data_IF_769607757792
#
_entry.id   IF_769607757792
#
_cell.length_a   1.000
_cell.length_b   1.000
_cell.length_c   1.000
_cell.angle_alpha   90.00
_cell.angle_beta   90.00
_cell.angle_gamma   90.00
#
_symmetry.space_group_name_H-M   'P 1'
#
loop_
_entity.id
_entity.type
_entity.pdbx_description
1 polymer ?
#
# COMPACT_ATOMS: atom_id res chain seq x y z
N UNK A 1 2.08 16.74 -5.54
CA UNK A 1 1.40 15.95 -4.81
C UNK A 1 2.20 14.41 -4.57
N UNK A 2 1.83 14.04 -3.65
CA UNK A 2 2.06 12.29 -3.33
C UNK A 2 1.06 11.87 -2.80
N UNK A 3 0.62 10.53 -3.69
CA UNK A 3 -0.93 9.73 -2.94
C UNK A 3 -0.07 8.77 -2.33
N UNK A 4 -0.84 8.60 -0.91
CA UNK A 4 -0.38 7.16 -0.39
C UNK A 4 -1.24 6.27 -0.22
N UNK A 5 -2.25 5.81 -1.57
CA UNK A 5 -2.99 5.10 -0.74
C UNK A 5 -3.50 4.99 -2.13
N UNK A 6 -3.13 3.62 -2.93
CA UNK A 6 -3.36 3.02 -4.36
C UNK A 6 -3.55 2.19 -4.25
N UNK A 7 -4.44 1.01 -5.64
CA UNK A 7 -4.43 -0.08 -5.80
C UNK A 7 -4.50 -0.09 -7.29
N UNK A 8 -3.23 0.42 -7.63
CA UNK A 8 -2.23 0.20 -9.37
C UNK A 8 -2.23 -0.80 -9.33
N UNK A 9 -1.23 -1.34 -8.54
CA UNK A 9 -0.61 -2.72 -8.96
C UNK A 9 -1.19 -3.70 -9.63
N UNK A 10 -0.96 -4.74 -10.55
CA UNK A 10 -1.93 -5.05 -11.52
C UNK A 10 -1.96 -6.33 -10.84
N UNK A 11 -3.24 -7.03 -10.44
CA UNK A 11 -3.86 -8.19 -10.21
C UNK A 11 -3.29 -8.69 -9.07
N UNK A 12 -3.08 -7.60 -7.86
CA UNK A 12 -2.96 -8.05 -6.68
C UNK A 12 -4.49 -8.06 -6.11
N UNK A 13 -5.47 -7.39 -5.70
CA UNK A 13 -6.91 -7.38 -5.37
C UNK A 13 -7.75 -6.72 -6.40
N UNK A 14 -8.74 -6.26 -5.88
CA UNK A 14 -9.66 -5.43 -6.37
C UNK A 14 -9.69 -4.25 -7.62
N UNK A 15 -8.36 -3.79 -7.08
CA UNK A 15 -8.18 -2.30 -8.01
C UNK A 15 -7.32 -2.90 -9.51
N UNK A 16 -6.57 -2.13 -10.12
CA UNK A 16 -5.86 -2.43 -11.64
C UNK A 16 -6.09 -4.17 -11.75
N UNK A 17 -6.84 -4.53 -12.48
CA UNK A 17 -6.81 -6.23 -12.77
C UNK A 17 -5.91 -7.27 -13.71
N UNK A 18 -5.10 -5.94 -14.76
CA UNK A 18 -4.48 -5.85 -15.23
C UNK A 18 -3.32 -4.42 -15.67
N UNK A 19 -1.82 -4.65 -16.29
CA UNK A 19 -0.54 -3.88 -16.54
C UNK A 19 -1.79 -2.68 -17.29
N UNK A 20 -2.23 -2.90 -18.32
CA UNK A 20 -2.78 -1.23 -19.14
C UNK A 20 -3.88 -0.89 -18.15
N UNK A 21 -4.82 -1.58 -17.13
CA UNK A 21 -5.43 -0.81 -16.01
C UNK A 21 -4.71 0.19 -15.70
N UNK A 22 -3.40 -0.73 -15.09
CA UNK A 22 -2.09 -0.40 -14.18
C UNK A 22 -1.55 1.65 -14.74
N UNK A 23 -1.25 1.33 -16.29
CA UNK A 23 -0.68 2.38 -16.77
C UNK A 23 -1.68 3.18 -17.21
N UNK A 24 -3.21 3.23 -16.90
CA UNK A 24 -4.26 4.22 -17.52
C UNK A 24 -4.13 4.97 -16.21
N UNK A 25 -4.21 4.35 -15.01
CA UNK A 25 -4.65 4.97 -13.97
C UNK A 25 -2.91 5.80 -13.54
N UNK A 26 -1.97 5.64 -14.12
CA UNK A 26 -0.73 5.90 -13.31
C UNK A 26 -1.14 7.39 -14.58
N UNK A 27 -1.35 7.21 -15.40
CA UNK A 27 -1.68 8.58 -16.39
C UNK A 27 -2.26 9.51 -15.85
N UNK A 28 -3.48 9.25 -15.02
CA UNK A 28 -4.66 9.82 -14.49
C UNK A 28 -4.28 10.19 -13.12
N UNK A 29 -3.22 9.52 -12.39
CA UNK A 29 -2.63 10.38 -11.33
C UNK A 29 -1.53 11.75 -11.65
N UNK A 30 -0.74 11.45 -13.14
CA UNK A 30 -0.36 12.28 -13.39
C UNK A 30 -0.81 13.36 -13.79
N UNK A 31 -2.14 13.36 -14.58
CA UNK A 31 -2.67 14.39 -15.04
C UNK A 31 -3.57 15.41 -14.30
N UNK A 32 -3.04 14.41 -12.96
CA UNK A 32 -3.73 15.58 -11.90
C UNK A 32 -2.71 15.83 -10.28
N UNK A 33 -1.20 16.03 -11.57
CA UNK A 33 -0.24 16.67 -10.75
C UNK A 33 0.41 15.89 -9.83
N UNK A 34 -0.06 14.59 -9.18
CA UNK A 34 0.72 13.79 -8.72
C UNK A 34 2.10 13.35 -9.32
N UNK A 35 3.50 13.48 -8.51
CA UNK A 35 4.52 13.32 -8.50
C UNK A 35 4.91 12.01 -8.09
N UNK A 36 4.45 11.56 -7.15
CA UNK A 36 4.68 10.01 -6.57
C UNK A 36 3.61 9.66 -5.83
N UNK A 37 3.34 7.97 -6.31
CA UNK A 37 2.12 7.09 -6.08
C UNK A 37 2.97 6.05 -5.30
N UNK A 38 2.69 5.77 -4.47
CA UNK A 38 2.74 4.33 -2.88
C UNK A 38 2.01 3.50 -3.82
N UNK A 39 2.02 2.18 -3.91
CA UNK A 39 1.93 1.13 -4.24
C UNK A 39 0.84 0.35 -2.92
N UNK A 40 -0.12 0.28 -2.51
CA UNK A 40 -0.86 -0.28 -1.72
C UNK A 40 -1.66 -1.16 -1.79
N UNK A 41 -1.46 -2.03 -2.56
CA UNK A 41 -2.12 -3.45 -2.27
C UNK A 41 -3.02 -3.85 -1.11
N UNK A 42 -3.97 -4.44 -0.92
CA UNK A 42 -4.31 -5.17 0.38
C UNK A 42 -3.40 -6.08 1.09
N UNK A 43 -3.47 -6.32 2.40
CA UNK A 43 -3.05 -7.58 2.56
C UNK A 43 -3.50 -7.85 3.95
N UNK A 44 -4.22 -8.97 4.02
CA UNK A 44 -5.52 -9.78 4.69
C UNK A 44 -4.52 -10.99 5.63
N UNK A 45 -3.98 -10.48 6.89
CA UNK A 45 -3.21 -11.72 7.62
C UNK A 45 -3.58 -12.84 7.45
N UNK A 46 -5.14 -13.48 7.80
CA UNK A 46 -6.01 -14.22 7.89
C UNK A 46 -6.01 -14.95 6.73
N UNK A 47 -5.62 -14.27 5.36
CA UNK A 47 -5.70 -14.90 3.86
C UNK A 47 -4.61 -15.23 3.27
N UNK A 48 -3.03 -14.30 3.50
CA UNK A 48 -1.51 -14.84 3.48
C UNK A 48 -0.84 -14.91 4.19
N UNK A 49 -0.15 -15.39 4.37
CA UNK A 49 1.04 -15.35 4.83
C UNK A 49 2.29 -14.15 4.29
N UNK A 50 3.06 -12.96 5.09
CA UNK A 50 3.52 -12.03 4.58
C UNK A 50 4.42 -12.11 3.82
N UNK A 51 5.42 -13.51 3.67
CA UNK A 51 6.87 -13.86 2.97
C UNK A 51 6.09 -14.00 1.32
N UNK A 52 4.53 -14.75 1.43
CA UNK A 52 3.84 -14.80 0.05
C UNK A 52 3.11 -13.17 -0.52
N UNK A 53 2.83 -12.80 0.21
CA UNK A 53 2.08 -11.26 -0.05
C UNK A 53 3.39 -10.68 -0.89
N UNK A 54 4.64 -9.94 0.17
CA UNK A 54 6.16 -10.11 -0.17
C UNK A 54 6.05 -10.44 -1.73
N UNK A 55 6.76 -11.86 -1.99
CA UNK A 55 7.14 -12.16 -3.26
C UNK A 55 5.68 -11.62 -4.36
N UNK A 56 4.36 -11.89 -3.89
CA UNK A 56 3.46 -11.34 -5.25
C UNK A 56 3.76 -9.89 -5.48
N UNK A 57 3.61 -9.39 -4.57
CA UNK A 57 3.86 -7.78 -4.67
C UNK A 57 5.17 -7.14 -5.38
N UNK A 58 6.27 -8.39 -5.15
CA UNK A 58 7.40 -7.85 -5.97
C UNK A 58 7.19 -8.11 -7.19
N UNK A 59 6.80 -9.15 -7.63
CA UNK A 59 6.41 -9.69 -8.95
C UNK A 59 5.60 -9.04 -9.76
N UNK A 60 4.25 -8.42 -9.47
CA UNK A 60 3.65 -7.34 -10.02
C UNK A 60 4.13 -5.90 -10.13
N UNK A 61 5.17 -5.62 -9.09
CA UNK A 61 6.02 -4.94 -9.00
C UNK A 61 6.43 -4.54 -10.45
N UNK A 62 7.35 -5.69 -10.43
CA UNK A 62 8.90 -5.94 -11.46
C UNK A 62 7.75 -5.57 -13.12
N UNK A 63 6.35 -6.33 -12.85
CA UNK A 63 5.77 -6.76 -14.36
C UNK A 63 5.43 -5.45 -14.55
N UNK A 64 4.89 -4.39 -13.64
CA UNK A 64 4.37 -2.95 -14.38
C UNK A 64 5.38 -1.76 -14.41
N UNK A 65 6.81 -2.26 -13.74
CA UNK A 65 8.14 -1.56 -13.62
C UNK A 65 8.78 -2.17 -15.40
N UNK A 66 8.55 -3.16 -15.95
CA UNK A 66 8.37 -3.52 -17.37
C UNK A 66 8.25 -3.20 -18.27
N UNK A 67 6.78 -3.01 -18.05
CA UNK A 67 6.01 -2.44 -18.98
C UNK A 67 6.20 -0.46 -19.28
N UNK A 68 6.08 0.07 -18.08
CA UNK A 68 6.51 1.65 -17.95
C UNK A 68 8.13 1.73 -19.24
N UNK A 69 8.89 0.89 -18.46
CA UNK A 69 10.13 0.97 -19.51
C UNK A 69 9.94 0.38 -20.91
N UNK A 70 8.90 0.30 -21.42
CA UNK A 70 8.65 -0.24 -22.75
C UNK A 70 7.58 1.07 -23.04
N UNK A 71 7.31 1.74 -22.77
CA UNK A 71 6.85 2.93 -23.23
C UNK A 71 7.62 4.10 -23.60
N UNK A 72 7.38 4.82 -24.53
CA UNK A 72 8.24 5.89 -25.05
C UNK A 72 9.09 7.00 -24.13
N UNK A 73 10.08 7.57 -23.92
CA UNK A 73 10.74 8.12 -23.14
C UNK A 73 10.18 9.50 -22.22
N UNK A 74 9.29 9.95 -23.43
CA UNK A 74 8.91 11.22 -22.88
C UNK A 74 7.49 10.71 -22.19
N UNK A 75 7.03 9.77 -22.57
CA UNK A 75 5.98 9.36 -21.75
C UNK A 75 6.23 8.65 -20.39
N UNK A 76 7.44 7.63 -20.33
CA UNK A 76 7.79 7.42 -19.04
C UNK A 76 8.30 8.53 -18.19
N UNK A 77 9.15 9.19 -18.02
CA UNK A 77 9.08 10.54 -17.74
C UNK A 77 8.22 11.60 -17.19
N UNK A 78 7.06 11.27 -17.43
CA UNK A 78 5.64 12.01 -17.33
C UNK A 78 4.60 11.12 -16.61
N UNK A 79 5.08 9.81 -16.21
CA UNK A 79 4.41 9.01 -14.52
C UNK A 79 5.23 9.52 -13.70
N UNK A 80 4.20 9.56 -12.80
CA UNK A 80 4.71 9.80 -11.20
C UNK A 80 5.58 8.56 -10.79
N UNK A 81 6.59 8.87 -9.95
CA UNK A 81 7.56 7.76 -9.25
C UNK A 81 6.76 7.09 -8.39
N UNK A 82 7.14 5.99 -8.32
CA UNK A 82 6.63 4.82 -7.45
C UNK A 82 7.45 4.31 -5.93
N UNK A 83 6.65 3.99 -5.22
CA UNK A 83 6.94 2.89 -3.92
C UNK A 83 6.17 2.08 -3.66
N UNK A 84 6.32 1.40 -3.48
CA UNK A 84 5.63 0.22 -2.64
C UNK A 84 5.25 0.13 -0.94
N UNK A 85 4.14 -0.12 -0.46
CA UNK A 85 3.40 0.13 0.40
C UNK A 85 2.79 -1.93 0.64
N UNK A 86 1.60 -1.44 1.43
CA UNK A 86 0.59 -2.45 1.81
C UNK A 86 -0.46 -1.84 2.39
N UNK A 87 -1.56 -1.71 2.51
CA UNK A 87 -2.62 -1.69 3.10
C UNK A 87 -3.43 -2.64 3.91
N UNK A 88 -2.67 -3.02 5.37
CA UNK A 88 -2.35 -3.90 6.39
C UNK A 88 -4.03 -3.94 7.00
N UNK A 89 -4.91 -4.88 6.78
CA UNK A 89 -6.08 -4.80 7.34
C UNK A 89 -5.36 -5.06 8.97
N UNK A 90 -5.99 -4.57 9.58
CA UNK A 90 -5.96 -4.46 11.31
C UNK A 90 -6.27 -6.31 11.85
N UNK A 91 -5.21 -6.89 12.47
CA UNK A 91 -5.60 -7.45 13.62
C UNK A 91 -4.55 -7.25 14.92
N UNK A 92 -5.56 -8.26 15.53
CA UNK A 92 -4.63 -8.30 16.96
C UNK A 92 -3.27 -8.61 17.05
N UNK A 93 -1.88 -8.14 17.74
CA UNK A 93 -0.56 -8.30 18.05
C UNK A 93 0.16 -7.86 16.67
N UNK A 94 -0.86 -7.06 15.79
CA UNK A 94 0.46 -6.70 14.33
C UNK A 94 1.37 -6.10 15.22
N UNK A 95 2.08 -5.30 16.02
CA UNK A 95 3.40 -4.98 16.41
C UNK A 95 4.57 -6.06 16.97
N UNK A 96 3.56 -7.50 16.93
CA UNK A 96 4.87 -8.50 17.06
C UNK A 96 5.23 -9.11 15.85
N UNK A 97 5.20 -8.44 14.33
CA UNK A 97 5.37 -9.03 12.97
C UNK A 97 6.47 -8.32 12.93
N UNK A 98 7.32 -9.79 12.51
CA UNK A 98 8.38 -9.53 12.06
C UNK A 98 9.04 -8.62 10.74
N UNK A 99 7.88 -8.73 10.12
CA UNK A 99 7.58 -8.04 8.66
C UNK A 99 7.34 -6.92 8.92
N UNK A 100 6.85 -6.51 9.29
CA UNK A 100 6.05 -5.02 8.93
C UNK A 100 6.80 -4.06 8.57
N UNK A 101 7.93 -3.88 8.94
CA UNK A 101 8.57 -3.05 7.79
C UNK A 101 8.96 -2.78 6.62
N UNK A 102 9.10 -4.01 6.08
CA UNK A 102 8.83 -4.57 4.86
C UNK A 102 7.63 -4.02 4.30
N UNK A 103 6.21 -3.64 5.18
CA UNK A 103 5.01 -3.74 4.35
C UNK A 103 4.50 -2.32 4.29
N UNK A 104 5.98 -1.12 4.88
CA UNK A 104 5.74 0.49 5.08
C UNK A 104 5.66 1.37 3.82
N UNK A 105 5.37 2.26 3.58
CA UNK A 105 5.14 3.21 2.70
C UNK A 105 6.40 3.55 1.92
N UNK A 106 6.78 2.76 1.35
CA UNK A 106 8.38 3.19 0.62
C UNK A 106 9.08 2.89 1.29
N UNK A 107 10.76 3.70 1.47
CA UNK A 107 11.37 3.46 2.70
C UNK A 107 11.25 4.54 3.88
N UNK A 108 10.27 4.60 4.70
CA UNK A 108 9.23 5.45 5.56
C UNK A 108 8.88 4.59 6.54
N UNK A 109 9.30 5.38 8.01
CA UNK A 109 8.56 4.25 8.89
C UNK A 109 7.02 4.70 9.24
N UNK A 110 6.58 4.63 8.00
CA UNK A 110 4.91 5.15 7.78
C UNK A 110 4.51 3.94 7.53
N UNK A 111 3.50 3.25 8.13
CA UNK A 111 2.52 2.14 7.47
C UNK A 111 1.19 2.55 7.16
N UNK A 112 0.55 2.29 6.29
CA UNK A 112 -1.38 2.09 6.10
C UNK A 112 -1.93 1.01 6.70
N UNK A 113 -2.76 1.47 7.03
CA UNK A 113 -3.79 0.49 8.51
C UNK A 113 -4.95 0.53 8.34
N UNK A 114 -5.85 -0.14 7.78
CA UNK A 114 -7.76 -0.52 7.85
C UNK A 114 -7.63 -1.02 8.93
N UNK A 115 -7.90 -0.61 9.66
CA UNK A 115 -9.22 -0.47 10.82
C UNK A 115 -10.47 -0.96 10.57
N UNK A 116 -11.29 -1.92 11.60
CA UNK A 116 -12.41 -3.03 11.07
C UNK A 116 -13.69 -1.63 11.41
N UNK A 117 -14.56 -2.26 10.45
CA UNK A 117 -16.11 -1.53 9.95
C UNK A 117 -16.90 -2.02 11.39
N UNK A 118 -16.92 -1.99 12.47
CA UNK A 118 -17.23 -2.42 13.67
C UNK A 118 -16.32 -1.48 14.76
N UNK A 119 -17.53 -1.60 16.08
CA UNK A 119 -17.28 -0.62 17.26
C UNK A 119 -15.96 -1.16 17.86
N UNK A 120 -14.93 -0.29 17.78
CA UNK A 120 -13.43 -0.47 18.32
C UNK A 120 -13.53 -0.62 19.56
N UNK A 121 -12.92 -1.70 20.17
CA UNK A 121 -12.46 -1.82 21.46
C UNK A 121 -11.45 -1.43 22.21
N UNK A 122 -11.16 -1.03 23.60
CA UNK A 122 -10.84 -0.83 24.54
C UNK A 122 -9.08 -1.43 24.08
N UNK A 123 -9.24 -2.67 24.11
CA UNK A 123 -8.03 -3.37 23.59
C UNK A 123 -7.53 -3.15 22.26
N UNK A 124 -8.23 -3.16 21.48
CA UNK A 124 -7.87 -2.47 19.80
C UNK A 124 -7.45 -0.70 20.11
N UNK A 125 -7.73 -0.21 20.36
CA UNK A 125 -7.40 1.29 20.84
C UNK A 125 -6.03 1.13 21.66
N UNK A 126 -5.88 0.69 22.46
CA UNK A 126 -4.21 0.50 23.26
C UNK A 126 -3.51 -0.08 22.77
N UNK A 127 -3.64 -1.23 22.03
CA UNK A 127 -2.69 -2.01 21.06
C UNK A 127 -2.11 -0.53 19.53
N UNK A 128 -3.37 -0.16 19.42
CA UNK A 128 -3.07 1.24 18.33
C UNK A 128 -2.25 1.86 18.81
N UNK A 129 -2.23 2.77 20.33
CA UNK A 129 -2.13 3.57 21.24
C UNK A 129 -0.17 2.90 21.33
N UNK A 130 -0.23 1.67 21.49
CA UNK A 130 1.45 1.42 21.61
C UNK A 130 1.94 0.67 20.61
N UNK A 131 1.67 0.75 19.43
CA UNK A 131 2.21 0.36 18.17
C UNK A 131 3.63 1.06 17.88
N UNK A 132 3.40 2.61 17.82
CA UNK A 132 4.52 3.10 17.23
C UNK A 132 5.52 3.22 18.85
N UNK A 133 5.53 2.81 19.69
CA UNK A 133 6.19 2.57 21.50
C UNK A 133 6.73 1.68 21.04
N UNK A 134 6.16 0.45 20.69
CA UNK A 134 6.74 -0.98 20.27
C UNK A 134 7.76 -1.20 19.33
N UNK A 135 7.20 -0.39 18.15
CA UNK A 135 7.83 -0.85 16.97
C UNK A 135 8.75 -0.34 16.58
N UNK A 136 8.72 1.38 16.62
CA UNK A 136 9.16 2.33 15.80
C UNK A 136 8.72 3.09 14.87
N UNK A 137 7.76 2.82 13.79
CA UNK A 137 6.70 3.06 12.85
C UNK A 137 5.37 3.87 13.63
N UNK A 138 4.98 4.61 12.38
CA UNK A 138 4.10 4.71 12.36
C UNK A 138 2.36 4.57 11.90
N UNK A 139 1.59 4.07 12.18
CA UNK A 139 0.02 3.99 11.14
C UNK A 139 -0.52 5.24 10.64
N UNK A 140 -0.56 5.21 9.88
CA UNK A 140 -1.67 5.66 9.12
C UNK A 140 -2.57 5.47 8.77
N UNK A 141 -3.97 5.78 9.33
CA UNK A 141 -4.98 5.28 9.16
C UNK A 141 -5.85 5.38 7.97
N UNK A 142 -6.15 4.40 7.26
CA UNK A 142 -7.12 4.32 5.26
C UNK A 142 -8.22 4.74 5.90
N UNK A 143 -8.85 5.28 4.77
CA UNK A 143 -10.28 5.78 4.55
C UNK A 143 -10.52 6.36 6.08
N UNK A 144 -10.22 7.32 6.84
CA UNK A 144 -10.64 7.17 7.86
C UNK A 144 -12.34 8.34 8.47
N UNK A 145 -12.89 8.26 7.27
CA UNK A 145 -14.14 9.10 6.56
C UNK A 145 -15.11 7.48 6.96
N UNK A 146 -15.00 6.67 6.84
CA UNK A 146 -15.36 5.14 6.52
C UNK A 146 -15.79 4.63 8.19
N UNK A 147 -14.98 5.21 8.85
CA UNK A 147 -15.30 4.81 10.57
C UNK A 147 -16.46 4.99 10.87
N UNK A 148 -17.13 6.50 10.59
CA UNK A 148 -17.62 7.14 11.28
C UNK A 148 -19.82 6.42 11.04
#
# INVERSE_FOLDING_TARGET
MIDLHTHILPGMDDGAKDVKTSLALLRMESAQGVGTVVLTPHFYRDREEPQHFLTRRASAAQTLAAAIKALPEPEQNALPRLALGAEIAWVPHLADWPELPELCLGPSAYFLLELPFYPWTDQLINQLYELPGRTGLTPVLAHIERYL
#
